data_IF_764209661079
#
_entry.id   IF_764209661079
#
_cell.length_a   1.000
_cell.length_b   1.000
_cell.length_c   1.000
_cell.angle_alpha   90.00
_cell.angle_beta   90.00
_cell.angle_gamma   90.00
#
_symmetry.space_group_name_H-M   'P 1'
#
loop_
_entity.id
_entity.type
_entity.pdbx_description
1 polymer ?
#
# COMPACT_ATOMS: atom_id res chain seq x y z
N UNK A 1 13.17 -24.03 -42.64
CA UNK A 1 13.02 -23.39 -41.42
C UNK A 1 11.67 -24.02 -40.55
N UNK A 2 12.36 -24.96 -40.02
CA UNK A 2 12.02 -25.80 -38.85
C UNK A 2 11.51 -24.21 -37.64
N UNK A 3 10.67 -23.83 -37.06
CA UNK A 3 9.92 -23.06 -36.25
C UNK A 3 10.03 -24.17 -34.81
N UNK A 4 10.60 -23.43 -33.85
CA UNK A 4 11.01 -24.37 -32.77
C UNK A 4 9.59 -24.79 -32.06
N UNK A 5 8.56 -25.76 -32.19
CA UNK A 5 7.61 -26.15 -31.91
C UNK A 5 7.36 -26.64 -30.36
N UNK A 6 8.59 -26.46 -29.67
CA UNK A 6 8.48 -26.79 -28.39
C UNK A 6 8.44 -25.52 -27.43
N UNK A 7 8.93 -24.68 -27.94
CA UNK A 7 9.16 -23.45 -27.03
C UNK A 7 7.88 -23.30 -26.75
N UNK A 8 6.57 -23.51 -28.05
CA UNK A 8 5.32 -23.13 -28.10
C UNK A 8 4.59 -23.52 -27.43
N UNK A 9 5.01 -25.01 -27.19
CA UNK A 9 4.00 -25.87 -26.34
C UNK A 9 4.19 -25.82 -24.75
N UNK A 10 5.68 -25.19 -24.19
CA UNK A 10 5.56 -24.94 -23.24
C UNK A 10 5.32 -23.91 -22.55
N UNK A 11 4.89 -22.60 -23.45
CA UNK A 11 4.42 -21.22 -23.42
C UNK A 11 2.75 -21.38 -23.05
N UNK A 12 2.05 -22.58 -24.06
CA UNK A 12 0.68 -22.71 -23.58
C UNK A 12 0.54 -23.47 -22.60
N UNK A 13 1.40 -24.41 -22.09
CA UNK A 13 1.25 -25.21 -21.07
C UNK A 13 1.42 -24.25 -19.89
N UNK A 14 2.29 -23.33 -19.97
CA UNK A 14 2.28 -22.31 -18.07
C UNK A 14 1.29 -21.68 -18.95
N UNK A 15 0.70 -20.74 -20.11
CA UNK A 15 -0.38 -20.06 -20.03
C UNK A 15 -1.73 -20.76 -19.18
N UNK A 16 -2.10 -22.12 -19.81
CA UNK A 16 -3.26 -22.93 -19.51
C UNK A 16 -2.84 -22.99 -18.02
N UNK A 17 -1.60 -23.44 -17.40
CA UNK A 17 -1.53 -23.95 -16.10
C UNK A 17 -1.88 -22.55 -14.70
N UNK A 18 -1.41 -20.82 -15.79
CA UNK A 18 -1.42 -20.42 -14.60
C UNK A 18 -3.06 -19.63 -14.92
N UNK A 19 -4.27 -19.49 -16.18
CA UNK A 19 -5.31 -19.64 -16.68
C UNK A 19 -6.09 -20.53 -15.42
N UNK A 20 -6.00 -22.13 -15.52
CA UNK A 20 -6.41 -22.59 -14.47
C UNK A 20 -5.83 -22.38 -12.88
N UNK A 21 -4.87 -21.48 -12.89
CA UNK A 21 -5.19 -21.27 -11.45
C UNK A 21 -5.81 -19.77 -11.01
N UNK A 22 -6.49 -19.40 -12.43
CA UNK A 22 -7.50 -17.95 -12.03
C UNK A 22 -8.88 -18.55 -11.87
N UNK A 23 -9.03 -20.48 -12.23
CA UNK A 23 -9.94 -20.59 -12.27
C UNK A 23 -10.80 -21.44 -10.69
N UNK A 24 -9.91 -21.85 -9.81
CA UNK A 24 -10.53 -22.27 -8.45
C UNK A 24 -11.34 -21.32 -8.16
N UNK A 25 -12.57 -21.38 -8.28
CA UNK A 25 -13.75 -21.20 -7.47
C UNK A 25 -13.64 -19.99 -6.36
N UNK A 26 -13.90 -18.93 -7.09
CA UNK A 26 -14.18 -17.90 -6.04
C UNK A 26 -15.62 -18.05 -5.35
N UNK A 27 -15.68 -18.98 -4.11
CA UNK A 27 -17.00 -19.41 -3.53
C UNK A 27 -16.39 -18.68 -1.98
N UNK A 28 -16.95 -17.39 -1.83
CA UNK A 28 -16.87 -17.29 -0.30
C UNK A 28 -15.55 -16.55 0.41
N UNK A 29 -14.95 -15.63 -0.79
CA UNK A 29 -13.96 -15.06 -0.74
C UNK A 29 -14.19 -13.52 -0.80
N UNK A 30 -14.15 -12.77 -0.32
CA UNK A 30 -14.23 -10.93 0.02
C UNK A 30 -12.60 -10.71 -0.64
N UNK A 31 -12.99 -9.83 -1.99
CA UNK A 31 -11.98 -8.93 -2.39
C UNK A 31 -12.83 -7.43 -2.02
N UNK A 32 -10.96 -6.98 -1.79
CA UNK A 32 -11.38 -5.47 -1.69
C UNK A 32 -10.32 -4.77 -2.40
N UNK A 33 -10.82 -3.67 -3.11
CA UNK A 33 -9.70 -2.77 -3.89
C UNK A 33 -9.81 -1.25 -3.34
N UNK A 34 -9.20 -0.47 -3.33
CA UNK A 34 -9.37 1.06 -2.61
C UNK A 34 -8.08 1.88 -3.35
N UNK A 35 -8.51 2.22 -4.73
CA UNK A 35 -7.35 2.97 -5.14
C UNK A 35 -7.72 4.77 -4.26
N UNK A 36 -6.82 5.43 -4.40
CA UNK A 36 -6.77 6.47 -3.82
C UNK A 36 -6.02 7.55 -4.84
N UNK A 37 -6.26 8.73 -5.18
CA UNK A 37 -5.44 9.27 -6.38
C UNK A 37 -5.32 11.10 -5.64
N UNK A 38 -4.06 11.67 -5.96
CA UNK A 38 -3.54 12.64 -5.38
C UNK A 38 -3.41 13.75 -6.97
N UNK A 39 -3.59 14.91 -6.72
CA UNK A 39 -3.31 16.03 -7.86
C UNK A 39 -2.49 16.62 -7.04
N UNK A 40 -1.55 16.88 -6.60
CA UNK A 40 -0.79 17.91 -6.09
C UNK A 40 -0.01 18.94 -7.08
N UNK A 41 0.37 19.91 -6.31
CA UNK A 41 0.93 21.59 -7.07
C UNK A 41 2.25 20.60 -7.55
N UNK A 42 3.59 19.42 -7.40
CA UNK A 42 4.36 19.02 -7.34
C UNK A 42 4.51 17.50 -8.42
N UNK A 43 3.13 16.67 -8.04
CA UNK A 43 3.51 15.32 -8.89
C UNK A 43 1.55 15.08 -8.64
N UNK A 44 1.61 13.93 -9.33
CA UNK A 44 0.51 12.97 -9.11
C UNK A 44 0.85 11.84 -8.61
N UNK A 45 -0.40 11.34 -7.30
CA UNK A 45 0.35 10.46 -6.81
C UNK A 45 -0.93 9.71 -7.18
N UNK A 46 -0.88 8.38 -7.29
CA UNK A 46 -1.96 7.04 -6.77
C UNK A 46 -0.83 5.90 -6.24
N UNK A 47 -2.18 5.32 -5.27
CA UNK A 47 -2.22 4.17 -4.53
C UNK A 47 -3.53 3.14 -4.37
N UNK A 48 -2.63 2.12 -4.70
CA UNK A 48 -3.81 1.16 -4.71
C UNK A 48 -3.97 -0.04 -3.30
N UNK A 49 -4.76 -0.27 -2.66
CA UNK A 49 -4.65 -1.90 -2.09
C UNK A 49 -5.82 -2.90 -2.49
N UNK A 50 -5.37 -3.52 -3.19
CA UNK A 50 -6.30 -4.74 -3.25
C UNK A 50 -6.19 -5.81 -1.52
N UNK A 51 -7.04 -6.23 -1.35
CA UNK A 51 -6.76 -7.63 -0.22
C UNK A 51 -7.60 -8.61 -0.64
N UNK A 52 -7.33 -9.90 -0.40
CA UNK A 52 -8.01 -10.85 -1.13
C UNK A 52 -7.95 -11.56 0.33
N UNK A 53 -9.45 -12.67 0.95
CA UNK A 53 -9.22 -12.74 2.18
C UNK A 53 -9.01 -14.57 1.61
N UNK A 54 -8.27 -15.23 2.09
CA UNK A 54 -7.86 -16.25 1.73
C UNK A 54 -8.50 -17.49 2.94
N UNK A 55 -8.15 -17.06 4.22
CA UNK A 55 -9.21 -17.52 4.70
C UNK A 55 -9.32 -16.72 5.86
N UNK A 56 -10.02 -17.23 6.94
CA UNK A 56 -10.43 -16.31 8.59
C UNK A 56 -9.57 -15.75 8.97
N UNK A 57 -8.26 -16.17 8.64
CA UNK A 57 -6.66 -15.53 9.87
C UNK A 57 -6.20 -15.84 8.31
N UNK A 58 -5.69 -15.58 6.81
CA UNK A 58 -5.04 -15.56 6.12
C UNK A 58 -5.68 -14.48 5.15
N UNK A 59 -4.88 -13.36 4.67
CA UNK A 59 -5.31 -12.28 3.94
C UNK A 59 -4.09 -12.26 2.77
N UNK A 60 -4.17 -11.94 1.20
CA UNK A 60 -3.43 -11.70 1.00
C UNK A 60 -3.49 -10.17 0.54
N UNK A 61 -2.60 -9.49 0.44
CA UNK A 61 -2.23 -8.08 0.08
C UNK A 61 -1.64 -7.47 -1.28
N UNK A 62 -2.09 -6.80 -2.20
CA UNK A 62 -1.06 -6.23 -2.89
C UNK A 62 -1.30 -4.38 -2.63
N UNK A 63 -0.31 -4.07 -2.25
CA UNK A 63 -0.28 -2.09 -2.57
C UNK A 63 0.65 -2.14 -3.40
N UNK A 64 0.26 -0.96 -4.14
CA UNK A 64 1.09 -0.74 -5.58
C UNK A 64 1.01 1.14 -4.95
N UNK A 65 2.21 1.99 -5.05
CA UNK A 65 1.94 3.42 -4.61
C UNK A 65 2.64 3.92 -6.11
N UNK A 66 2.76 4.79 -6.44
CA UNK A 66 3.28 6.18 -7.53
C UNK A 66 3.43 7.50 -7.13
N UNK A 67 4.61 7.98 -7.44
CA UNK A 67 4.24 9.68 -6.85
C UNK A 67 5.57 9.84 -8.44
N UNK A 68 4.84 10.28 -8.97
CA UNK A 68 5.28 10.99 -10.30
C UNK A 68 5.31 12.56 -10.68
N UNK A 69 6.62 13.11 -10.36
CA UNK A 69 6.60 14.69 -10.81
C UNK A 69 6.34 15.47 -12.35
N UNK A 70 6.02 16.45 -11.67
CA UNK A 70 5.59 17.28 -13.28
C UNK A 70 6.66 17.44 -14.16
N UNK A 71 8.01 18.16 -13.60
CA UNK A 71 8.92 18.18 -14.20
C UNK A 71 10.57 17.79 -14.23
N UNK A 72 10.82 16.86 -12.90
CA UNK A 72 11.71 16.25 -12.91
C UNK A 72 11.34 14.28 -12.51
N UNK A 73 11.68 13.65 -13.45
CA UNK A 73 11.74 12.18 -13.31
C UNK A 73 12.58 11.67 -12.65
N UNK A 74 13.48 12.15 -11.82
CA UNK A 74 14.55 11.70 -11.08
C UNK A 74 13.87 11.29 -9.61
N UNK A 75 13.08 12.18 -9.10
CA UNK A 75 12.41 11.97 -8.05
C UNK A 75 11.45 11.11 -8.32
N UNK A 76 10.61 10.91 -8.87
CA UNK A 76 9.27 9.82 -8.69
C UNK A 76 9.98 7.97 -8.36
N UNK A 77 8.52 8.09 -7.24
CA UNK A 77 8.42 7.13 -6.71
C UNK A 77 7.62 6.32 -6.96
N UNK A 78 8.61 5.13 -7.17
CA UNK A 78 7.54 3.61 -7.74
C UNK A 78 7.81 2.74 -6.17
N UNK A 79 6.56 2.22 -5.44
CA UNK A 79 6.55 0.69 -4.62
C UNK A 79 5.65 -0.49 -4.87
N UNK A 80 5.83 -1.25 -5.26
CA UNK A 80 4.72 -2.29 -4.68
C UNK A 80 5.42 -3.51 -3.41
N UNK A 81 3.88 -3.65 -3.38
CA UNK A 81 4.26 -4.56 -2.21
C UNK A 81 3.17 -6.12 -2.44
N UNK A 82 3.51 -6.91 -2.23
CA UNK A 82 2.72 -8.25 -2.01
C UNK A 82 2.99 -8.72 -0.63
N UNK A 83 2.05 -8.95 -0.16
CA UNK A 83 1.81 -9.48 1.70
C UNK A 83 0.94 -10.47 2.28
N UNK A 84 1.44 -11.39 2.74
CA UNK A 84 1.33 -12.45 3.42
C UNK A 84 0.32 -12.00 4.82
N UNK A 85 -0.93 -11.63 4.89
CA UNK A 85 -1.29 -11.12 6.71
C UNK A 85 -1.32 -12.30 7.23
N UNK A 86 -1.48 -12.51 8.24
CA UNK A 86 -1.65 -13.88 9.43
C UNK A 86 -2.30 -13.27 10.43
N UNK A 87 -3.42 -13.46 10.88
CA UNK A 87 -4.21 -12.69 12.22
C UNK A 87 -3.89 -13.32 13.04
N UNK A 88 -3.23 -13.01 14.31
CA UNK A 88 -2.86 -13.71 15.35
C UNK A 88 -4.26 -13.10 16.80
N UNK A 89 -4.41 -13.68 17.86
CA UNK A 89 -5.33 -13.27 18.87
C UNK A 89 -4.70 -11.85 19.11
N UNK A 90 -6.07 -11.06 19.87
CA UNK A 90 -5.52 -9.61 20.39
C UNK A 90 -5.36 -8.84 19.40
N UNK A 91 -5.99 -8.58 18.34
CA UNK A 91 -5.64 -7.78 17.00
C UNK A 91 -4.45 -7.76 16.70
N UNK A 92 -3.22 -8.45 16.79
CA UNK A 92 -2.26 -8.66 16.22
C UNK A 92 -2.32 -9.26 15.08
N UNK A 93 -1.80 -8.85 13.90
CA UNK A 93 -1.44 -9.66 12.43
C UNK A 93 -0.07 -9.84 12.02
N UNK A 94 0.80 -10.76 11.89
CA UNK A 94 1.99 -10.87 11.14
C UNK A 94 2.04 -11.24 9.77
N UNK A 95 3.07 -10.11 9.46
CA UNK A 95 2.77 -9.62 8.15
C UNK A 95 4.16 -10.32 7.07
N UNK A 96 4.52 -10.94 6.20
CA UNK A 96 5.19 -11.36 5.22
C UNK A 96 5.09 -10.95 4.07
N UNK A 97 6.22 -9.92 3.52
CA UNK A 97 5.75 -8.85 2.56
C UNK A 97 7.27 -9.31 1.44
N UNK A 98 7.14 -9.22 0.15
CA UNK A 98 8.03 -9.00 -0.63
C UNK A 98 7.65 -7.93 -1.93
N UNK A 99 8.72 -7.08 -2.68
CA UNK A 99 8.37 -6.56 -3.43
C UNK A 99 9.20 -5.68 -4.28
N UNK A 100 9.25 -4.54 -4.84
CA UNK A 100 9.94 -3.75 -5.68
C UNK A 100 10.01 -2.37 -5.29
N UNK A 101 11.08 -1.77 -5.07
CA UNK A 101 10.71 -0.57 -4.89
C UNK A 101 12.09 0.38 -5.20
N UNK A 102 12.39 2.22 -5.17
CA UNK A 102 13.32 1.78 -5.67
C UNK A 102 14.66 1.96 -4.54
N UNK A 103 15.75 1.35 -4.92
CA UNK A 103 16.33 1.08 -6.12
C UNK A 103 16.00 -0.43 -6.31
N UNK A 104 15.02 -0.85 -5.94
CA UNK A 104 15.20 -2.36 -6.51
C UNK A 104 14.34 -3.33 -5.24
N UNK A 105 14.48 -5.02 -5.28
CA UNK A 105 13.58 -5.73 -4.87
C UNK A 105 13.68 -5.80 -3.25
N UNK A 106 13.15 -6.01 -2.71
CA UNK A 106 12.81 -5.95 -1.38
C UNK A 106 11.96 -7.04 -0.38
N UNK A 107 12.24 -7.38 0.64
CA UNK A 107 11.32 -8.58 1.60
C UNK A 107 11.65 -8.18 2.95
N UNK A 108 10.16 -8.09 3.69
CA UNK A 108 9.75 -7.75 5.13
C UNK A 108 8.83 -8.57 5.70
N UNK A 109 9.67 -8.42 6.98
CA UNK A 109 8.36 -8.74 7.90
C UNK A 109 8.72 -8.25 9.28
N UNK A 110 6.90 -8.04 9.54
CA UNK A 110 6.24 -6.90 10.73
C UNK A 110 5.50 -7.86 11.13
N UNK A 111 5.02 -7.02 12.57
CA UNK A 111 4.05 -7.61 13.43
C UNK A 111 3.42 -6.04 13.18
N UNK A 112 2.18 -6.31 13.12
CA UNK A 112 0.97 -5.00 13.37
C UNK A 112 0.20 -5.42 14.31
N UNK A 113 -0.18 -4.10 15.16
CA UNK A 113 -1.25 -3.97 16.19
C UNK A 113 -2.45 -3.07 15.79
N UNK A 114 -3.62 -3.88 15.49
CA UNK A 114 -4.78 -2.94 14.75
C UNK A 114 -5.97 -2.65 15.94
N UNK A 115 -6.53 -1.34 16.26
CA UNK A 115 -7.82 -1.45 16.51
C UNK A 115 -8.43 -0.73 15.68
N UNK A 116 -10.04 -1.39 16.00
CA UNK A 116 -11.16 -1.02 14.99
C UNK A 116 -12.00 -0.51 15.97
N UNK A 117 -12.86 0.13 15.76
CA UNK A 117 -13.86 0.79 16.50
C UNK A 117 -15.14 1.55 14.76
N UNK A 118 -16.28 1.91 15.81
CA UNK A 118 -17.22 2.28 14.58
C UNK A 118 -16.77 2.92 13.47
N UNK A 119 -16.15 4.33 13.83
CA UNK A 119 -15.69 5.68 12.91
C UNK A 119 -14.33 5.68 13.16
N UNK A 120 -13.51 4.85 13.74
CA UNK A 120 -11.87 4.90 14.34
C UNK A 120 -11.12 4.09 13.75
N UNK A 121 -9.95 3.94 12.65
CA UNK A 121 -9.18 2.95 12.27
C UNK A 121 -7.70 3.15 13.09
N UNK A 122 -6.74 2.16 14.17
CA UNK A 122 -5.87 2.80 14.25
C UNK A 122 -4.87 1.17 13.80
N UNK A 123 -3.94 1.28 13.22
CA UNK A 123 -2.86 0.49 12.81
C UNK A 123 -1.19 0.70 12.81
N UNK A 124 -0.97 -0.10 13.97
CA UNK A 124 0.58 0.58 14.33
C UNK A 124 1.73 -0.87 13.68
N UNK A 125 2.57 -1.10 13.20
CA UNK A 125 3.09 -1.62 12.78
C UNK A 125 5.04 -1.56 13.06
N UNK A 126 5.62 -2.53 13.24
CA UNK A 126 7.11 -2.27 13.60
C UNK A 126 7.62 -3.82 12.64
N UNK A 127 8.54 -3.76 12.25
CA UNK A 127 9.15 -4.91 11.33
C UNK A 127 10.47 -4.78 10.78
N UNK A 128 11.24 -5.56 10.40
CA UNK A 128 12.20 -5.29 9.52
C UNK A 128 12.10 -5.55 8.04
N UNK A 129 13.15 -4.99 6.95
CA UNK A 129 13.23 -4.63 6.03
C UNK A 129 14.51 -5.16 5.60
N UNK A 130 14.92 -5.86 4.11
CA UNK A 130 15.96 -6.26 3.91
C UNK A 130 16.13 -5.66 2.25
N UNK A 131 16.61 -4.77 2.15
CA UNK A 131 17.19 -4.22 0.77
C UNK A 131 18.69 -3.79 0.22
N UNK A 132 19.44 -4.86 0.02
CA UNK A 132 20.85 -4.26 0.07
C UNK A 132 21.34 -4.69 1.99
N UNK A 133 20.66 -4.76 2.67
CA UNK A 133 20.77 -4.17 3.74
C UNK A 133 19.63 -4.49 5.01
N UNK A 134 19.44 -4.65 6.22
CA UNK A 134 18.62 -4.65 7.42
C UNK A 134 18.16 -3.31 7.37
N UNK A 135 17.01 -2.74 7.53
CA UNK A 135 16.39 -1.59 8.00
C UNK A 135 15.27 -1.94 8.84
N UNK A 136 15.01 -1.54 10.18
CA UNK A 136 14.24 -1.48 10.75
C UNK A 136 13.04 -0.17 10.45
N UNK A 137 11.63 -1.01 10.53
CA UNK A 137 10.94 -0.28 9.64
C UNK A 137 9.21 0.43 10.60
N UNK A 138 9.08 0.97 10.85
CA UNK A 138 7.79 1.35 11.74
C UNK A 138 6.82 2.03 11.01
N UNK A 139 5.80 1.71 11.08
CA UNK A 139 4.14 2.47 10.35
C UNK A 139 3.43 2.87 11.43
N UNK A 140 2.73 3.49 10.84
CA UNK A 140 1.39 4.17 11.98
C UNK A 140 0.45 4.72 10.65
N UNK A 141 -0.88 4.22 10.79
CA UNK A 141 -2.11 4.37 10.54
C UNK A 141 -3.30 5.10 11.18
N UNK A 142 -3.85 5.68 11.30
CA UNK A 142 -5.20 6.44 11.73
C UNK A 142 -6.09 7.22 10.65
N UNK A 143 -6.80 6.36 10.67
CA UNK A 143 -8.23 6.67 10.26
C UNK A 143 -9.34 6.91 10.94
N UNK A 144 -10.27 8.20 10.57
CA UNK A 144 -11.53 8.73 11.61
C UNK A 144 -12.30 9.28 10.58
N UNK A 145 -13.53 8.47 10.58
CA UNK A 145 -14.32 8.79 9.62
C UNK A 145 -16.01 9.16 10.31
N UNK A 146 -15.97 10.71 10.92
CA UNK A 146 -16.89 10.72 11.59
C UNK A 146 -18.16 10.93 10.94
N UNK A 147 -19.62 10.48 11.93
CA UNK A 147 -20.67 10.82 10.55
C UNK A 147 -20.93 12.58 10.72
N UNK A 148 -21.22 13.33 9.31
CA UNK A 148 -21.58 14.92 10.12
C UNK A 148 -23.17 14.80 9.69
N UNK A 149 -23.73 14.07 8.29
CA UNK A 149 -24.94 14.26 8.30
C UNK A 149 -26.00 12.84 8.23
N UNK A 150 -26.96 12.00 7.09
CA UNK A 150 -27.42 11.15 7.59
C UNK A 150 -26.65 10.41 5.79
N UNK A 151 -25.84 11.03 5.30
CA UNK A 151 -25.20 10.58 4.03
C UNK A 151 -23.89 11.04 3.82
N UNK A 152 -23.48 11.78 4.48
CA UNK A 152 -22.14 12.31 4.42
C UNK A 152 -21.46 11.99 5.72
N UNK A 153 -19.77 11.39 5.77
CA UNK A 153 -19.00 11.31 6.60
C UNK A 153 -17.65 12.39 6.44
N UNK A 154 -16.94 12.79 7.41
CA UNK A 154 -15.74 13.40 7.36
C UNK A 154 -14.78 12.23 7.34
N UNK A 155 -13.75 12.77 6.96
CA UNK A 155 -12.42 12.15 6.45
C UNK A 155 -11.24 12.37 6.76
N UNK A 156 -10.70 11.56 7.94
CA UNK A 156 -9.58 12.12 8.57
C UNK A 156 -8.46 10.94 8.17
N UNK A 157 -7.39 10.66 7.69
CA UNK A 157 -6.64 10.05 7.19
C UNK A 157 -5.13 10.41 7.43
N UNK A 158 -3.92 10.04 8.31
CA UNK A 158 -2.66 10.31 8.70
C UNK A 158 -2.05 8.91 8.63
N UNK A 159 -1.51 8.69 7.82
CA UNK A 159 -0.55 7.70 7.87
C UNK A 159 1.41 7.97 7.47
N UNK A 160 2.14 7.48 8.20
CA UNK A 160 3.77 7.84 8.32
C UNK A 160 4.12 6.13 8.40
N UNK A 161 5.21 5.70 7.80
CA UNK A 161 6.47 5.26 7.74
C UNK A 161 7.80 5.92 7.67
N UNK A 162 8.72 5.44 8.50
CA UNK A 162 9.96 5.59 8.82
C UNK A 162 11.01 4.35 8.55
N UNK A 163 12.26 4.17 8.23
CA UNK A 163 13.07 3.27 7.94
C UNK A 163 14.27 3.86 8.41
N UNK A 164 14.83 3.18 9.57
CA UNK A 164 16.45 3.41 10.17
C UNK A 164 17.36 1.95 9.76
N UNK A 165 18.34 2.43 9.39
CA UNK A 165 19.79 1.54 9.85
C UNK A 165 20.36 1.51 11.15
N UNK A 166 21.33 0.62 10.95
CA UNK A 166 22.27 1.42 12.23
C UNK A 166 23.50 2.49 12.02
N UNK A 167 23.09 3.51 10.65
CA UNK A 167 23.95 4.50 10.46
C UNK A 167 23.08 5.54 10.35
N UNK A 168 22.03 5.68 9.97
CA UNK A 168 20.98 6.74 9.54
C UNK A 168 19.75 6.42 8.97
N UNK A 169 18.92 7.74 9.29
CA UNK A 169 17.51 7.14 8.95
C UNK A 169 16.89 7.34 7.71
N UNK A 170 16.83 6.45 6.91
CA UNK A 170 16.80 5.77 5.22
C UNK A 170 15.90 6.64 4.16
N UNK A 171 14.56 6.25 5.25
CA UNK A 171 13.62 6.96 4.66
C UNK A 171 12.63 7.61 5.33
N UNK A 172 11.50 8.40 5.01
CA UNK A 172 10.13 8.37 5.81
C UNK A 172 9.15 8.70 5.12
N UNK A 173 8.17 8.61 4.76
CA UNK A 173 7.11 9.44 4.63
C UNK A 173 5.61 9.86 5.68
N UNK A 174 5.19 10.68 5.28
CA UNK A 174 3.72 11.40 6.10
C UNK A 174 3.04 11.97 4.85
N UNK A 175 1.40 10.84 5.01
CA UNK A 175 0.70 11.23 4.25
C UNK A 175 -0.75 11.64 5.11
N UNK A 176 -1.52 12.82 4.57
CA UNK A 176 -2.43 13.65 5.33
C UNK A 176 -3.55 13.71 4.56
N UNK A 177 -4.89 13.26 4.93
CA UNK A 177 -6.18 13.42 4.15
C UNK A 177 -6.78 13.83 5.10
N UNK A 178 -8.06 15.27 4.52
CA UNK A 178 -8.90 15.63 5.09
C UNK A 178 -9.67 15.76 3.85
N UNK A 179 -10.91 15.31 4.58
CA UNK A 179 -12.22 15.65 3.78
C UNK A 179 -13.83 15.04 3.92
N UNK A 180 -14.47 14.67 2.99
CA UNK A 180 -15.54 14.46 3.00
C UNK A 180 -15.80 12.70 2.57
N UNK A 181 -16.73 12.03 2.62
CA UNK A 181 -17.22 11.02 1.99
C UNK A 181 -18.45 10.79 2.24
N UNK A 182 -19.04 10.34 0.86
CA UNK A 182 -20.49 9.81 0.62
C UNK A 182 -20.12 8.60 -0.28
N UNK A 183 -21.00 7.37 0.42
CA UNK A 183 -20.88 6.20 0.08
C UNK A 183 -19.44 5.52 -0.21
N UNK A 184 -19.26 5.26 -1.25
CA UNK A 184 -18.08 4.57 -1.86
C UNK A 184 -17.07 5.70 -2.08
N UNK A 185 -17.13 6.84 -2.16
CA UNK A 185 -16.59 7.99 -2.98
C UNK A 185 -15.78 8.91 -1.34
N UNK A 186 -14.31 9.13 -1.05
CA UNK A 186 -14.06 10.44 -0.43
C UNK A 186 -13.56 11.23 -1.63
N UNK A 187 -13.20 12.51 -0.80
CA UNK A 187 -12.49 13.84 -1.57
C UNK A 187 -12.38 14.65 -0.58
N UNK A 188 -11.10 15.14 -0.87
CA UNK A 188 -10.99 16.39 0.14
C UNK A 188 -9.45 16.93 -0.58
N UNK A 189 -8.67 17.49 0.78
CA UNK A 189 -7.04 18.01 0.80
C UNK A 189 -6.26 17.09 1.29
N UNK A 190 -5.14 17.22 0.67
CA UNK A 190 -3.95 15.94 0.33
C UNK A 190 -2.77 16.97 0.68
N UNK A 191 -1.79 16.04 1.77
CA UNK A 191 -0.40 16.34 1.55
C UNK A 191 0.23 15.59 1.92
N UNK A 192 1.40 15.16 1.29
CA UNK A 192 2.21 14.13 1.36
C UNK A 192 3.72 15.05 1.70
N UNK A 193 4.43 14.36 2.53
CA UNK A 193 6.00 15.06 3.13
C UNK A 193 6.40 13.44 2.97
N UNK A 194 7.84 13.60 1.74
CA UNK A 194 8.36 12.99 2.22
C UNK A 194 10.20 12.98 2.14
N UNK A 195 10.99 12.05 2.77
CA UNK A 195 12.28 12.43 3.95
C UNK A 195 13.03 11.44 3.32
N UNK A 196 14.32 12.02 2.64
CA UNK A 196 15.49 10.91 2.53
C UNK A 196 16.87 11.04 3.28
N UNK A 197 17.33 10.11 3.50
CA UNK A 197 18.71 10.33 3.99
C UNK A 197 19.32 11.29 4.86
N UNK A 198 19.26 11.18 5.74
CA UNK A 198 19.77 12.34 6.79
C UNK A 198 19.16 13.56 6.51
N UNK A 199 19.18 13.75 5.54
CA UNK A 199 19.05 15.18 4.23
C UNK A 199 17.50 15.95 5.00
N UNK A 200 17.80 16.89 5.45
CA UNK A 200 16.98 18.07 5.52
C UNK A 200 16.05 18.32 4.03
N UNK A 201 16.15 17.74 3.22
CA UNK A 201 15.84 17.49 1.97
C UNK A 201 14.30 16.94 2.52
N UNK A 202 13.67 17.27 1.98
CA UNK A 202 12.26 17.38 1.95
C UNK A 202 11.52 17.30 1.26
N UNK A 203 10.40 16.63 0.34
CA UNK A 203 9.76 16.17 -0.91
C UNK A 203 8.51 16.75 0.21
N UNK A 204 7.41 17.66 -0.58
CA UNK A 204 6.30 18.21 -0.22
C UNK A 204 5.38 18.33 -1.20
N UNK A 205 4.27 17.73 -1.01
CA UNK A 205 3.31 17.74 -2.23
C UNK A 205 1.61 18.34 -1.43
N UNK A 206 0.88 19.38 -1.43
CA UNK A 206 -0.11 19.49 -1.07
C UNK A 206 -1.16 19.70 -2.57
N UNK A 207 -2.30 18.70 -2.61
CA UNK A 207 -3.13 18.98 -3.27
C UNK A 207 -4.79 18.40 -2.83
N UNK A 208 -5.67 17.90 -3.66
CA UNK A 208 -6.68 17.57 -3.63
C UNK A 208 -6.25 15.73 -3.94
N UNK A 209 -7.52 15.23 -3.24
CA UNK A 209 -7.69 13.78 -2.95
C UNK A 209 -8.72 12.96 -3.52
N UNK A 210 -8.92 12.18 -4.37
CA UNK A 210 -10.11 11.07 -4.56
C UNK A 210 -9.90 9.69 -3.78
N UNK A 211 -10.17 9.30 -3.56
CA UNK A 211 -10.57 7.43 -3.06
C UNK A 211 -11.29 6.58 -3.06
N UNK A 212 -11.51 5.97 -3.77
CA UNK A 212 -12.66 4.78 -3.91
C UNK A 212 -12.29 3.30 -3.26
N UNK A 213 -13.71 2.73 -2.79
CA UNK A 213 -13.94 1.62 -1.50
C UNK A 213 -14.72 1.14 -2.51
N UNK A 214 -14.12 -0.16 -2.94
CA UNK A 214 -14.70 -1.14 -4.21
C UNK A 214 -14.87 -2.27 -3.35
#
# INVERSE_FOLDING_TARGET
MKINNHRQMVFARFFIFLFGLFTLSVFGQSTTYTPDMMLGHRSYGYTHTVSHKLSDKLTLQNLVLFDAEYEEDTHNIFFIRNTLAYQLPKNFVLNAGFGVKNPGKFASVYLQYQVKRKDFIGVYGIGTTYQKGFTLEQSLLLEYTPKLTQEWEGVFRFSAVGNVNRHEYTRGFQHLRLGVKREKVALGFAANFEQFAMSWNHLENYGLFVKINV
#
